data_IF_246177513541
#
_entry.id   IF_246177513541
#
_cell.length_a   1.000
_cell.length_b   1.000
_cell.length_c   1.000
_cell.angle_alpha   90.00
_cell.angle_beta   90.00
_cell.angle_gamma   90.00
#
_symmetry.space_group_name_H-M   'P 1'
#
loop_
_entity.id
_entity.type
_entity.pdbx_description
1 polymer ?
#
# COMPACT_ATOMS: atom_id res chain seq x y z
N UNK A 1 -1.21 -23.42 20.94
CA UNK A 1 -0.41 -22.26 19.74
C UNK A 1 -1.00 -21.02 19.58
N UNK A 2 0.33 -20.46 20.63
CA UNK A 2 0.27 -18.83 20.65
C UNK A 2 1.76 -18.50 20.47
N UNK A 3 2.04 -18.43 19.09
CA UNK A 3 2.91 -17.73 18.27
C UNK A 3 3.36 -17.33 16.58
N UNK A 4 2.03 -17.68 16.02
CA UNK A 4 1.89 -17.71 14.60
C UNK A 4 1.12 -15.76 15.05
N UNK A 5 0.59 -15.73 16.00
CA UNK A 5 -0.04 -14.40 15.85
C UNK A 5 0.79 -13.15 16.59
N UNK A 6 1.78 -13.42 16.93
CA UNK A 6 2.66 -12.15 17.53
C UNK A 6 3.47 -11.44 16.12
N UNK A 7 3.78 -12.09 15.47
CA UNK A 7 4.80 -11.80 14.25
C UNK A 7 3.69 -10.84 13.24
N UNK A 8 2.75 -11.00 13.30
CA UNK A 8 2.10 -9.96 12.21
C UNK A 8 1.55 -8.52 12.35
N UNK A 9 2.05 -7.93 13.54
CA UNK A 9 1.56 -6.73 13.78
C UNK A 9 2.62 -5.44 13.84
N UNK A 10 3.88 -5.76 12.99
CA UNK A 10 4.89 -4.95 12.45
C UNK A 10 5.92 -4.99 11.31
N UNK A 11 4.38 -5.60 10.19
CA UNK A 11 4.82 -5.95 8.77
C UNK A 11 4.41 -4.95 7.89
N UNK A 12 4.87 -4.10 7.04
CA UNK A 12 4.80 -3.18 6.43
C UNK A 12 5.04 -3.56 4.85
N UNK A 13 4.63 -2.76 3.66
CA UNK A 13 4.89 -2.93 2.22
C UNK A 13 5.45 -2.17 1.89
N UNK A 14 6.47 -2.14 1.07
CA UNK A 14 7.06 -1.36 0.17
C UNK A 14 6.72 -1.94 -1.40
N UNK A 15 5.94 -0.63 -2.03
CA UNK A 15 5.40 -0.84 -3.26
C UNK A 15 6.59 -0.10 -4.46
N UNK A 16 6.44 -1.14 -5.40
CA UNK A 16 7.30 -1.30 -6.38
C UNK A 16 6.80 -0.81 -7.56
N UNK A 17 6.37 -2.26 -8.06
CA UNK A 17 5.24 -1.89 -9.54
C UNK A 17 3.75 -1.64 -8.89
N UNK A 18 4.03 -2.15 -7.90
CA UNK A 18 1.98 -2.16 -6.88
C UNK A 18 1.68 -3.50 -7.71
N UNK A 19 1.93 -4.58 -8.22
CA UNK A 19 0.63 -5.67 -8.68
C UNK A 19 0.32 -6.52 -8.08
N UNK A 20 1.53 -6.64 -6.97
CA UNK A 20 1.36 -7.98 -6.71
C UNK A 20 0.65 -7.40 -4.55
N UNK A 21 0.35 -6.50 -4.66
CA UNK A 21 -0.38 -5.59 -3.44
C UNK A 21 -1.51 -5.03 -3.68
N UNK A 22 -2.49 -5.34 -2.59
CA UNK A 22 -3.80 -5.20 -2.38
C UNK A 22 -4.19 -3.93 -2.50
N UNK A 23 -4.72 -3.37 -2.91
CA UNK A 23 -4.86 -1.87 -2.15
C UNK A 23 -5.65 -1.64 -1.08
N UNK A 24 -6.41 -2.66 -0.49
CA UNK A 24 -7.24 -2.58 0.49
C UNK A 24 -6.74 -3.69 1.53
N UNK A 25 -6.33 -4.79 1.22
CA UNK A 25 -5.84 -5.53 2.06
C UNK A 25 -5.02 -6.19 2.57
N UNK A 26 -3.82 -5.24 2.20
CA UNK A 26 -2.66 -5.05 2.79
C UNK A 26 -1.81 -3.77 3.53
N UNK A 27 -1.19 -4.17 3.89
CA UNK A 27 -0.29 -2.62 5.14
C UNK A 27 0.37 -2.11 4.21
N UNK A 28 0.22 -0.96 3.21
CA UNK A 28 1.02 -0.53 2.91
C UNK A 28 1.22 1.14 2.99
N UNK A 29 0.26 1.54 2.96
CA UNK A 29 0.03 2.77 3.43
C UNK A 29 0.95 3.41 4.37
N UNK A 30 1.88 3.21 4.72
CA UNK A 30 2.52 3.64 6.31
C UNK A 30 3.72 2.64 6.55
N UNK A 31 4.87 2.88 6.55
CA UNK A 31 6.30 2.31 6.97
C UNK A 31 6.56 2.68 8.42
N UNK A 32 5.50 3.12 9.01
CA UNK A 32 6.19 3.37 10.93
C UNK A 32 4.94 2.39 11.77
N UNK A 33 3.39 1.88 10.95
CA UNK A 33 3.13 1.56 10.99
C UNK A 33 2.22 0.60 10.33
N UNK A 34 1.92 -0.51 10.36
CA UNK A 34 0.69 -1.27 9.24
C UNK A 34 -0.89 -0.44 9.30
N UNK A 35 -0.68 0.16 8.13
CA UNK A 35 -2.10 0.48 8.13
C UNK A 35 -2.64 0.44 7.13
N UNK A 36 -3.48 0.03 6.73
CA UNK A 36 -4.86 -0.20 5.89
C UNK A 36 -5.80 0.72 5.86
N UNK A 37 -6.42 0.93 4.27
CA UNK A 37 -7.58 2.30 4.01
C UNK A 37 -8.90 1.76 5.21
N UNK A 38 -8.84 2.86 5.27
CA UNK A 38 -10.14 2.85 5.88
C UNK A 38 -11.66 2.97 5.51
N UNK A 39 -12.35 2.10 5.38
CA UNK A 39 -13.63 1.92 4.80
C UNK A 39 -13.92 1.01 4.01
N UNK A 40 -15.22 0.31 3.78
CA UNK A 40 -15.57 -0.93 3.11
C UNK A 40 -15.11 -0.74 1.35
N UNK A 41 -14.63 -1.20 1.27
CA UNK A 41 -14.41 -1.08 -0.40
C UNK A 41 -15.55 -1.78 -1.37
N UNK A 42 -15.78 -1.02 -2.16
CA UNK A 42 -17.14 -1.42 -2.88
C UNK A 42 -16.24 -2.75 -4.06
N UNK A 43 -17.58 -3.29 -4.60
CA UNK A 43 -17.34 -4.70 -5.16
C UNK A 43 -16.58 -4.58 -6.11
N UNK A 44 -16.50 -3.47 -6.83
CA UNK A 44 -15.29 -3.01 -7.90
C UNK A 44 -13.91 -2.52 -7.03
N UNK A 45 -13.88 -2.32 -6.29
CA UNK A 45 -12.70 -1.61 -5.39
C UNK A 45 -12.11 -2.84 -4.98
N UNK A 46 -12.85 -4.12 -4.34
CA UNK A 46 -11.86 -4.88 -3.11
C UNK A 46 -11.28 -5.94 -3.82
N UNK A 47 -11.08 -5.99 -5.26
CA UNK A 47 -9.95 -6.69 -6.09
C UNK A 47 -8.74 -5.55 -6.81
N UNK A 48 -8.81 -4.27 -6.43
CA UNK A 48 -7.81 -2.83 -6.31
C UNK A 48 -6.77 -3.55 -5.79
N UNK A 49 -5.74 -3.14 -7.15
CA UNK A 49 -3.95 -3.60 -6.87
C UNK A 49 -3.69 -2.12 -6.41
N UNK A 50 -2.66 -2.30 -5.94
CA UNK A 50 -1.75 -0.38 -6.02
C UNK A 50 -1.33 -0.50 -6.90
N UNK A 51 -1.09 -0.82 -8.35
CA UNK A 51 -0.39 -0.87 -9.59
C UNK A 51 -1.67 0.14 -10.52
N UNK A 52 -3.12 -0.33 -10.04
CA UNK A 52 -4.15 0.67 -10.77
C UNK A 52 -4.25 1.91 -10.48
N UNK A 53 -3.91 2.58 -8.98
CA UNK A 53 -2.93 3.86 -9.15
C UNK A 53 -2.40 4.54 -9.63
N UNK A 54 -1.66 3.73 -10.02
CA UNK A 54 0.37 4.38 -10.74
C UNK A 54 -0.40 4.30 -12.44
N UNK A 55 0.67 5.45 -13.08
CA UNK A 55 0.58 5.22 -14.45
C UNK A 55 1.89 4.37 -14.95
N UNK A 56 1.37 3.79 -15.41
CA UNK A 56 1.78 2.47 -16.39
C UNK A 56 3.34 2.86 -16.67
N UNK A 57 3.41 4.13 -17.08
CA UNK A 57 4.62 4.91 -18.13
C UNK A 57 5.73 5.25 -17.16
N UNK A 58 5.21 6.38 -16.08
CA UNK A 58 5.99 6.59 -15.54
C UNK A 58 6.15 6.10 -14.10
N UNK A 59 5.38 5.27 -13.57
CA UNK A 59 5.31 4.86 -12.09
C UNK A 59 5.45 6.18 -11.04
N UNK A 60 4.63 6.95 -11.73
CA UNK A 60 3.86 8.16 -10.72
C UNK A 60 2.51 7.56 -10.54
N UNK A 61 2.07 8.68 -9.21
CA UNK A 61 0.69 8.17 -8.63
C UNK A 61 -0.46 8.83 -9.52
N UNK A 62 -1.25 8.26 -9.70
CA UNK A 62 -2.41 9.02 -10.41
C UNK A 62 -3.37 9.48 -9.50
N UNK A 63 -2.85 11.11 -9.21
CA UNK A 63 -3.34 12.21 -7.75
C UNK A 63 -5.26 12.05 -8.77
N UNK A 64 -5.63 12.29 -9.60
CA UNK A 64 -7.06 11.98 -9.55
C UNK A 64 -7.83 10.56 -9.35
N UNK A 65 -6.93 9.41 -9.38
CA UNK A 65 -7.88 8.16 -8.84
C UNK A 65 -7.41 8.03 -7.41
N UNK A 66 -6.41 8.54 -7.08
CA UNK A 66 -6.00 8.43 -5.73
C UNK A 66 -7.21 9.01 -4.80
N UNK A 67 -7.57 10.30 -5.14
CA UNK A 67 -8.29 10.99 -4.47
C UNK A 67 -9.62 10.36 -4.69
N UNK A 68 -9.83 9.83 -5.69
CA UNK A 68 -11.51 9.43 -5.86
C UNK A 68 -11.88 8.13 -4.91
N UNK A 69 -10.59 7.12 -4.60
CA UNK A 69 -10.83 5.84 -4.08
C UNK A 69 -10.09 6.26 -2.83
N UNK A 70 -8.80 6.87 -2.23
CA UNK A 70 -8.95 7.14 -0.83
C UNK A 70 -8.29 8.51 -0.61
N UNK A 71 -9.55 9.04 -0.87
CA UNK A 71 -9.54 10.66 -0.28
C UNK A 71 -8.91 10.67 1.09
N UNK A 72 -9.05 10.11 1.91
CA UNK A 72 -8.31 10.86 3.45
C UNK A 72 -6.89 9.86 3.20
N UNK A 73 -6.22 9.10 2.46
CA UNK A 73 -5.32 8.72 2.91
C UNK A 73 -4.60 9.05 1.25
N UNK A 74 -5.10 10.13 0.92
CA UNK A 74 -3.62 11.12 -0.13
C UNK A 74 -2.35 11.50 -0.02
N UNK A 75 -2.46 11.91 1.11
CA UNK A 75 -1.06 12.46 1.49
C UNK A 75 -0.21 10.87 2.09
N UNK A 76 -0.73 10.18 2.68
CA UNK A 76 0.08 9.04 3.02
C UNK A 76 1.09 8.21 1.33
N UNK A 77 -0.14 8.19 0.65
CA UNK A 77 0.03 7.63 -0.39
C UNK A 77 1.10 8.22 -1.67
N UNK A 78 0.69 9.58 -1.67
CA UNK A 78 1.88 10.41 -2.54
C UNK A 78 2.90 10.68 -1.66
N UNK A 79 3.07 10.27 -0.62
CA UNK A 79 4.86 10.35 0.25
C UNK A 79 5.98 9.13 0.02
N UNK A 80 4.59 7.60 -0.29
CA UNK A 80 5.40 6.73 -1.05
C UNK A 80 5.66 6.61 -2.19
N UNK A 81 6.91 6.71 -2.71
CA UNK A 81 7.77 6.49 -3.76
C UNK A 81 7.71 5.39 -4.04
N UNK A 82 7.16 4.87 -5.57
CA UNK A 82 6.89 3.77 -6.29
C UNK A 82 8.53 3.18 -7.02
N UNK A 83 8.74 2.44 -7.03
CA UNK A 83 9.92 1.86 -7.74
C UNK A 83 10.40 2.05 -9.10
N UNK A 84 10.86 3.10 -9.82
CA UNK A 84 10.85 3.54 -11.15
C UNK A 84 11.10 2.43 -12.21
N UNK A 85 12.14 1.48 -11.39
CA UNK A 85 13.20 0.60 -12.14
C UNK A 85 12.47 -1.29 -12.32
N UNK A 86 11.04 -0.87 -11.58
CA UNK A 86 10.07 -1.86 -11.75
C UNK A 86 10.41 -3.24 -11.09
N UNK A 87 11.15 -2.68 -10.04
CA UNK A 87 11.28 -3.49 -8.80
C UNK A 87 9.78 -4.27 -8.17
N UNK A 88 9.93 -5.74 -7.61
CA UNK A 88 8.54 -5.95 -7.11
C UNK A 88 8.28 -5.24 -5.61
N UNK A 89 7.04 -5.74 -5.10
CA UNK A 89 6.35 -5.13 -4.00
C UNK A 89 7.19 -6.02 -3.14
N UNK A 90 7.77 -6.00 -1.87
CA UNK A 90 8.15 -6.64 -0.89
C UNK A 90 8.14 -5.87 0.72
N UNK A 91 7.94 -6.98 1.57
CA UNK A 91 7.51 -7.18 2.72
C UNK A 91 8.44 -6.44 3.71
N UNK A 92 8.37 -5.42 4.44
CA UNK A 92 9.56 -4.77 5.43
C UNK A 92 9.35 -5.23 6.77
N UNK A 93 9.82 -5.39 7.80
CA UNK A 93 9.96 -5.00 8.77
C UNK A 93 9.75 -3.62 9.51
N UNK A 94 8.46 -3.41 9.94
CA UNK A 94 8.50 -1.83 10.48
C UNK A 94 9.50 -1.99 11.56
N UNK A 95 10.31 -1.33 11.95
CA UNK A 95 11.06 -1.72 12.69
C UNK A 95 11.12 -0.31 13.95
N UNK A 96 10.08 -0.09 15.07
CA UNK A 96 10.28 1.43 15.54
C UNK A 96 11.38 1.93 16.61
N UNK A 97 11.98 2.45 15.83
CA UNK A 97 13.04 3.56 16.42
C UNK A 97 11.93 4.55 17.69
N UNK A 98 13.11 4.49 18.64
CA UNK A 98 11.99 4.98 20.13
C UNK A 98 12.95 6.20 19.70
#
# INVERSE_FOLDING_TARGET
IIGKNLINTQLGKVIGTGKNTSAWKEPWLSLDTPSTPIGPPTATSQHLKVSALLHHASCSWNIAKVRQIFPFHEKEILAIQPSSLGARDEYVWLFRRR
#
